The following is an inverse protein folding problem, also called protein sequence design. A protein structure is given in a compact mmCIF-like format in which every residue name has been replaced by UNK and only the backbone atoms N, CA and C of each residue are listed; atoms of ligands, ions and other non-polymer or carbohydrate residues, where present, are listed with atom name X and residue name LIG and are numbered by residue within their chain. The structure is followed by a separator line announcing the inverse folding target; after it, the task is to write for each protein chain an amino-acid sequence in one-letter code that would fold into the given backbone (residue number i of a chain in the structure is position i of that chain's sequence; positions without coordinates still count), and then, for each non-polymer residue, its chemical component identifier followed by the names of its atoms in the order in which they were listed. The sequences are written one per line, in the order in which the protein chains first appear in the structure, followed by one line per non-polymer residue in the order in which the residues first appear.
data_IF_630139917931
#
_entry.id   IF_630139917931
#
_cell.length_a   1.000
_cell.length_b   1.000
_cell.length_c   1.000
_cell.angle_alpha   90.00
_cell.angle_beta   90.00
_cell.angle_gamma   90.00
#
_symmetry.space_group_name_H-M   'P 1'
#
loop_
_entity.id
_entity.type
_entity.pdbx_description
1 polymer ?
#
# COMPACT_ATOMS: atom_id res chain seq x y z
N UNK A 1 -19.41 20.40 -5.79
CA UNK A 1 -18.58 19.56 -6.30
C UNK A 1 -17.87 19.19 -7.63
N UNK A 2 -16.50 19.54 -7.91
CA UNK A 2 -15.88 19.04 -8.74
C UNK A 2 -16.27 17.57 -9.01
N UNK A 3 -16.89 17.60 -10.39
CA UNK A 3 -16.71 15.69 -10.46
C UNK A 3 -15.61 15.38 -10.25
N UNK A 4 -15.77 14.14 -9.18
CA UNK A 4 -14.34 13.39 -9.31
C UNK A 4 -14.34 12.32 -10.43
N UNK A 5 -13.09 12.76 -11.38
CA UNK A 5 -12.83 11.64 -12.46
C UNK A 5 -12.29 10.39 -11.76
N UNK A 6 -13.15 9.39 -11.37
CA UNK A 6 -12.97 8.31 -10.89
C UNK A 6 -12.13 7.20 -11.52
N UNK A 7 -12.90 7.25 -12.97
CA UNK A 7 -11.73 6.79 -14.58
C UNK A 7 -10.28 7.14 -14.31
N UNK A 8 -10.27 8.48 -14.37
CA UNK A 8 -8.92 9.14 -14.26
C UNK A 8 -8.20 8.81 -12.92
N UNK A 9 -8.52 8.59 -11.88
CA UNK A 9 -8.18 8.43 -10.28
C UNK A 9 -8.21 6.95 -10.80
N UNK A 10 -8.65 6.00 -11.69
CA UNK A 10 -8.32 4.74 -10.98
C UNK A 10 -7.46 3.98 -12.56
N UNK A 11 -7.76 4.95 -13.73
CA UNK A 11 -6.42 4.28 -14.79
C UNK A 11 -5.03 5.39 -14.03
N UNK A 12 -4.89 6.05 -13.65
CA UNK A 12 -3.22 6.99 -12.98
C UNK A 12 -2.68 6.01 -11.74
N UNK A 13 -4.02 5.55 -10.93
CA UNK A 13 -3.37 4.33 -9.65
C UNK A 13 -3.06 3.10 -10.36
N UNK A 14 -3.54 2.27 -11.24
CA UNK A 14 -3.31 0.92 -12.40
C UNK A 14 -2.11 0.83 -13.17
N UNK A 15 -2.00 2.31 -13.66
CA UNK A 15 -1.08 2.25 -14.41
C UNK A 15 0.76 2.74 -13.46
N UNK A 16 0.57 4.00 -13.15
CA UNK A 16 1.32 4.12 -12.13
C UNK A 16 1.85 3.24 -11.24
N UNK A 17 1.30 1.67 -10.65
CA UNK A 17 1.55 0.71 -10.13
C UNK A 17 2.34 0.20 -10.85
N UNK A 18 1.38 -0.63 -11.93
CA UNK A 18 1.37 -1.63 -13.05
C UNK A 18 2.89 -1.33 -13.74
N UNK A 19 3.00 -0.26 -14.35
CA UNK A 19 4.30 0.21 -14.75
C UNK A 19 5.79 0.30 -14.22
N UNK A 20 5.52 0.84 -13.02
CA UNK A 20 6.35 0.74 -12.34
C UNK A 20 7.21 -0.87 -11.59
N UNK A 21 5.81 -1.83 -11.17
CA UNK A 21 6.49 -2.99 -11.07
C UNK A 21 6.83 -3.46 -12.27
N UNK A 22 6.15 -3.60 -13.42
CA UNK A 22 6.52 -4.10 -14.77
C UNK A 22 8.16 -3.48 -14.59
N UNK A 23 8.83 -2.58 -14.67
CA UNK A 23 9.83 -1.69 -15.16
C UNK A 23 10.83 -2.08 -14.03
N UNK A 24 10.51 -2.85 -12.84
CA UNK A 24 11.25 -3.23 -11.80
C UNK A 24 11.98 -5.01 -11.80
N UNK A 25 10.73 -5.46 -12.06
CA UNK A 25 11.03 -6.83 -12.76
C UNK A 25 12.25 -7.05 -13.89
N UNK A 26 11.84 -5.65 -14.63
CA UNK A 26 12.37 -6.23 -16.50
C UNK A 26 14.27 -5.18 -15.97
N UNK A 27 14.25 -3.89 -15.18
CA UNK A 27 15.74 -3.60 -14.22
C UNK A 27 16.10 -5.15 -13.82
N UNK A 28 15.73 -5.24 -12.38
CA UNK A 28 16.38 -6.60 -11.73
C UNK A 28 16.98 -7.55 -12.15
N UNK A 29 16.31 -8.23 -13.47
CA UNK A 29 17.96 -9.22 -13.99
C UNK A 29 18.86 -8.28 -15.45
N UNK A 30 18.74 -7.34 -14.84
CA UNK A 30 19.61 -6.61 -16.15
C UNK A 30 20.88 -5.67 -14.64
N UNK A 31 20.27 -4.99 -14.16
CA UNK A 31 21.02 -4.03 -13.18
C UNK A 31 21.16 -4.04 -11.64
N UNK A 32 21.68 -3.56 -10.93
CA UNK A 32 22.11 -3.54 -9.37
C UNK A 32 21.04 -2.14 -9.39
N UNK A 33 21.07 -1.49 -10.15
CA UNK A 33 20.18 -0.11 -9.82
C UNK A 33 18.48 0.01 -9.97
N UNK A 34 18.25 -1.50 -10.47
CA UNK A 34 16.41 -1.58 -10.28
C UNK A 34 15.89 -0.80 -9.25
N UNK A 35 16.41 -0.78 -8.06
CA UNK A 35 16.15 -0.15 -7.08
C UNK A 35 14.96 1.59 -7.66
N UNK A 36 15.98 2.03 -8.35
CA UNK A 36 15.28 3.23 -9.07
C UNK A 36 14.04 3.11 -9.63
N UNK A 37 13.43 2.39 -10.29
CA UNK A 37 11.98 1.90 -10.81
C UNK A 37 11.11 2.18 -9.52
N UNK A 38 11.39 1.59 -8.75
CA UNK A 38 10.60 1.69 -7.82
C UNK A 38 10.29 3.27 -7.23
N UNK A 39 11.46 3.76 -7.20
CA UNK A 39 11.45 5.27 -6.59
C UNK A 39 10.10 6.06 -6.61
N UNK A 40 9.97 6.46 -8.24
CA UNK A 40 8.69 7.33 -8.26
C UNK A 40 7.39 7.31 -8.02
N UNK A 41 7.34 5.55 -7.77
CA UNK A 41 6.47 4.47 -6.72
C UNK A 41 6.06 5.09 -5.64
N UNK A 42 7.35 4.80 -4.91
CA UNK A 42 7.77 5.76 -3.69
C UNK A 42 7.31 6.95 -3.29
N UNK A 43 7.82 7.87 -3.79
CA UNK A 43 7.47 9.13 -3.91
C UNK A 43 5.95 9.64 -3.62
N UNK A 44 5.16 8.70 -5.00
CA UNK A 44 3.61 9.14 -4.81
C UNK A 44 3.06 8.61 -3.52
N UNK A 45 3.56 7.27 -2.60
CA UNK A 45 3.18 6.52 -1.96
C UNK A 45 3.17 7.66 -0.69
N UNK A 46 4.56 7.68 -0.47
CA UNK A 46 5.11 8.61 0.63
C UNK A 46 4.34 10.03 0.44
N UNK A 47 3.87 10.81 -0.57
CA UNK A 47 3.14 12.09 -0.77
C UNK A 47 2.04 11.95 -0.19
N UNK A 48 1.07 10.87 -0.88
CA UNK A 48 -0.41 10.36 -0.50
C UNK A 48 -0.62 9.88 1.13
N UNK A 49 0.75 9.13 1.81
CA UNK A 49 0.54 9.10 3.54
C UNK A 49 0.94 9.91 3.78
N UNK A 50 1.65 10.72 3.93
CA UNK A 50 2.03 12.24 4.01
C UNK A 50 0.58 13.35 4.36
N UNK A 51 0.16 13.52 3.30
CA UNK A 51 -1.27 13.84 3.31
C UNK A 51 -2.15 13.23 4.10
N UNK A 52 -2.75 12.15 4.04
CA UNK A 52 -3.19 11.27 5.31
C UNK A 52 -2.90 12.02 6.36
N UNK A 53 -2.08 11.72 6.76
CA UNK A 53 -0.98 11.83 8.24
C UNK A 53 -1.87 12.86 8.60
N UNK A 54 -1.20 14.23 7.72
CA UNK A 54 -1.35 15.62 8.25
C UNK A 54 -2.75 15.56 8.27
N UNK A 55 -3.60 15.32 7.80
CA UNK A 55 -5.14 15.61 7.92
C UNK A 55 -6.14 14.87 8.91
N UNK A 56 -5.05 13.77 8.99
CA UNK A 56 -5.43 13.50 10.64
C UNK A 56 -5.05 13.84 11.55
N UNK A 57 -4.00 14.27 11.62
CA UNK A 57 -3.42 15.15 12.84
C UNK A 57 -3.74 16.37 12.87
N UNK A 58 -4.49 17.45 11.84
CA UNK A 58 -4.72 18.63 11.89
C UNK A 58 -6.68 18.54 12.32
N UNK A 59 -7.03 16.84 12.18
CA UNK A 59 -8.48 16.79 12.98
C UNK A 59 -8.56 16.52 14.09
N UNK A 60 -7.34 16.28 14.56
CA UNK A 60 -7.31 15.73 16.04
C UNK A 60 -6.72 16.84 17.00
N UNK A 61 -6.01 17.49 15.82
CA UNK A 61 -5.76 18.93 16.52
C UNK A 61 -6.88 19.88 17.25
N UNK A 62 -7.80 19.98 15.99
CA UNK A 62 -8.88 21.41 15.87
C UNK A 62 -10.06 20.18 16.77
N UNK A 63 -10.21 19.19 17.31
CA UNK A 63 -10.72 18.51 18.40
C UNK A 63 -10.34 18.74 19.75
N UNK A 64 -8.91 19.00 19.35
CA UNK A 64 -8.86 18.95 21.07
C UNK A 64 -7.68 20.83 21.77
N UNK A 65 -7.38 21.85 20.69
CA UNK A 65 -6.89 22.55 20.87
C UNK A 65 -7.54 23.68 20.56
N UNK A 66 -8.16 25.21 21.24
CA UNK A 66 -8.45 25.91 20.72
C UNK A 66 -8.26 26.73 20.19
N UNK A 67 -8.85 27.11 19.06
CA UNK A 67 -8.27 28.05 17.63
C UNK A 67 -7.26 28.99 17.57
N UNK A 68 -7.19 29.53 18.89
CA UNK A 68 -6.46 30.83 19.53
C UNK A 68 -4.68 30.43 19.65
N UNK A 69 -4.60 28.50 19.77
CA UNK A 69 -3.54 28.63 20.94
C UNK A 69 -2.53 28.97 19.92
N UNK A 70 -1.11 29.38 20.73
CA UNK A 70 0.12 29.42 19.66
C UNK A 70 1.02 28.40 19.64
N UNK A 71 0.27 27.27 20.37
CA UNK A 71 1.08 25.92 20.10
C UNK A 71 0.20 25.00 18.96
N UNK A 72 -0.63 25.22 18.16
CA UNK A 72 -1.38 24.60 17.32
C UNK A 72 -0.10 24.37 15.88
N UNK A 73 0.64 25.19 15.33
CA UNK A 73 1.89 24.67 14.46
C UNK A 73 2.72 24.40 15.21
N UNK A 74 3.24 24.03 15.89
CA UNK A 74 4.18 23.43 16.80
C UNK A 74 3.65 21.78 16.75
N UNK A 75 2.67 21.50 17.27
CA UNK A 75 1.66 20.19 17.43
C UNK A 75 1.26 19.98 16.22
N UNK A 76 1.62 20.28 15.38
CA UNK A 76 1.23 19.90 13.94
C UNK A 76 2.82 18.30 13.68
N UNK A 77 3.51 18.95 14.40
CA UNK A 77 4.57 17.67 14.29
C UNK A 77 4.68 17.28 12.86
N UNK A 78 5.34 18.14 12.06
CA UNK A 78 5.41 17.75 10.58
C UNK A 78 6.38 16.69 9.85
N UNK A 79 7.53 16.63 11.34
CA UNK A 79 8.81 15.59 11.00
C UNK A 79 7.64 14.30 11.28
N UNK A 80 7.11 14.27 12.62
CA UNK A 80 6.67 12.59 12.63
C UNK A 80 5.88 12.38 11.86
N UNK A 81 5.12 13.33 10.96
CA UNK A 81 4.21 13.10 9.98
C UNK A 81 4.87 12.49 9.19
N UNK A 82 6.17 12.99 8.36
CA UNK A 82 7.18 12.99 7.34
C UNK A 82 7.56 11.48 7.79
N UNK A 83 8.42 10.95 9.20
CA UNK A 83 9.04 9.71 9.44
C UNK A 83 7.53 8.73 9.03
N UNK A 84 6.42 9.16 9.38
CA UNK A 84 5.21 7.45 9.37
C UNK A 84 4.83 7.38 7.93
N UNK A 85 5.06 8.42 7.21
CA UNK A 85 4.57 8.38 5.84
C UNK A 85 5.86 7.56 4.79
N UNK A 86 7.61 7.66 5.38
CA UNK A 86 8.31 7.64 4.59
C UNK A 86 8.34 6.25 5.01
N UNK A 87 7.91 5.50 6.51
CA UNK A 87 8.14 4.58 6.79
C UNK A 87 7.10 3.57 6.38
N UNK A 88 5.92 4.09 5.85
CA UNK A 88 4.77 3.18 5.16
C UNK A 88 5.34 3.18 3.62
N UNK A 89 5.60 4.12 2.77
CA UNK A 89 6.43 4.26 1.79
C UNK A 89 7.49 3.03 1.42
N UNK A 90 8.35 2.57 2.45
CA UNK A 90 9.39 1.78 2.38
C UNK A 90 9.07 0.72 2.43
N UNK A 91 7.60 0.23 3.56
CA UNK A 91 7.56 -1.18 4.08
C UNK A 91 6.43 -1.52 2.82
N UNK A 92 5.90 -0.53 2.37
CA UNK A 92 4.95 -1.02 0.69
C UNK A 92 5.94 -1.05 -0.04
N UNK A 93 6.47 -0.51 -0.81
CA UNK A 93 7.80 -0.69 -1.83
C UNK A 93 8.36 -1.50 -1.97
N UNK A 94 8.87 -2.31 -0.70
CA UNK A 94 9.50 -3.01 -0.09
C UNK A 94 8.61 -4.42 -0.79
N UNK A 95 7.62 -4.74 0.02
CA UNK A 95 6.64 -5.83 -0.32
C UNK A 95 6.00 -5.90 -1.31
N UNK A 96 5.61 -5.02 -2.40
CA UNK A 96 5.41 -4.98 -3.67
C UNK A 96 6.55 -5.29 -4.42
N UNK A 97 7.55 -4.51 -4.08
CA UNK A 97 9.44 -4.77 -5.29
C UNK A 97 8.86 -6.42 -4.70
N UNK A 98 9.37 -7.03 -3.62
CA UNK A 98 9.07 -8.49 -3.46
C UNK A 98 8.44 -9.27 -4.52
N UNK A 99 6.98 -9.16 -3.52
CA UNK A 99 6.14 -9.53 -4.44
C UNK A 99 5.89 -9.95 -5.88
N UNK A 100 6.40 -8.86 -6.48
CA UNK A 100 6.30 -8.47 -8.17
C UNK A 100 7.01 -9.06 -8.86
N UNK A 101 8.07 -10.01 -8.02
CA UNK A 101 8.97 -10.58 -8.76
C UNK A 101 8.92 -11.93 -8.74
N UNK A 102 8.25 -12.56 -8.21
CA UNK A 102 7.38 -13.75 -7.60
C UNK A 102 5.98 -13.87 -8.44
N UNK A 103 5.17 -12.83 -8.27
CA UNK A 103 3.89 -13.00 -8.78
C UNK A 103 3.37 -13.59 -9.92
N UNK A 104 2.82 -14.53 -10.02
CA UNK A 104 1.91 -15.29 -11.42
C UNK A 104 0.63 -14.58 -12.01
N UNK A 105 0.81 -14.58 -13.03
CA UNK A 105 -0.69 -13.82 -13.45
C UNK A 105 -2.24 -13.70 -12.99
N UNK A 106 -2.48 -14.81 -12.08
CA UNK A 106 -3.33 -15.07 -11.24
C UNK A 106 -3.13 -13.88 -10.13
N UNK A 107 -2.07 -13.45 -9.35
CA UNK A 107 -1.98 -12.76 -8.25
C UNK A 107 -1.84 -11.02 -8.90
N UNK A 108 -1.08 -11.18 -10.22
CA UNK A 108 -1.22 -10.18 -10.57
C UNK A 108 -2.51 -9.15 -11.01
N UNK A 109 -3.90 -10.30 -11.69
CA UNK A 109 -4.88 -10.20 -11.60
C UNK A 109 -5.28 -9.81 -10.19
N UNK A 110 -5.64 -10.41 -9.40
CA UNK A 110 -5.88 -9.95 -7.95
C UNK A 110 -5.63 -8.86 -7.64
N UNK A 111 -4.19 -8.45 -7.66
CA UNK A 111 -3.93 -7.30 -7.29
C UNK A 111 -4.06 -5.76 -7.70
N UNK A 112 -4.44 -5.88 -8.88
CA UNK A 112 -4.96 -5.09 -9.88
C UNK A 112 -6.62 -4.73 -9.60
N UNK A 113 -7.72 -5.92 -9.20
CA UNK A 113 -8.81 -5.93 -8.69
C UNK A 113 -9.09 -5.31 -6.82
N UNK A 114 -8.10 -5.49 -6.29
CA UNK A 114 -7.50 -5.12 -5.14
C UNK A 114 -7.47 -3.10 -5.06
N UNK A 115 -6.81 -2.98 -6.25
CA UNK A 115 -6.64 -1.45 -6.36
C UNK A 115 -7.67 -0.83 -6.88
N UNK A 116 -8.57 -1.96 -7.52
CA UNK A 116 -9.43 -0.99 -8.24
C UNK A 116 -10.85 -1.30 -7.35
N UNK A 117 -10.80 -1.91 -6.00
CA UNK A 117 -11.95 -1.97 -4.81
C UNK A 117 -11.70 -1.13 -4.07
N UNK A 118 -10.29 -0.67 -3.71
CA UNK A 118 -9.30 0.14 -2.66
C UNK A 118 -9.56 2.05 -3.54
N UNK A 119 -9.91 2.27 -4.65
CA UNK A 119 -9.99 3.70 -5.23
C UNK A 119 -11.63 3.75 -5.87
N UNK A 120 -12.55 2.65 -6.03
CA UNK A 120 -13.96 2.84 -5.56
C UNK A 120 -14.18 3.01 -4.66
N UNK A 121 -13.61 2.29 -3.20
CA UNK A 121 -14.25 2.48 -1.90
C UNK A 121 -13.60 3.93 -1.41
N UNK A 122 -12.70 4.05 -1.89
CA UNK A 122 -12.32 5.58 -1.31
C UNK A 122 -12.82 6.53 -2.25
N UNK A 123 -13.33 7.01 -3.20
CA UNK A 123 -14.15 7.62 -4.21
C UNK A 123 -15.88 7.73 -3.45
N UNK A 124 -16.16 6.46 -3.17
CA UNK A 124 -17.45 6.15 -2.60
C UNK A 124 -17.70 7.21 -1.16
N UNK A 125 -16.53 6.53 -0.68
CA UNK A 125 -16.10 7.47 1.07
C UNK A 125 -16.15 9.07 0.98
N UNK A 126 -15.25 9.36 0.10
CA UNK A 126 -15.17 11.07 -0.48
C UNK A 126 -16.77 11.65 -0.54
N UNK A 127 -17.81 10.59 -1.14
CA UNK A 127 -18.71 11.27 -1.80
C UNK A 127 -19.96 11.12 -0.59
N UNK A 128 -20.16 10.03 0.04
CA UNK A 128 -20.96 9.60 1.82
C UNK A 128 -20.35 11.05 2.25
N UNK A 129 -19.14 11.00 3.18
CA UNK A 129 -18.89 11.49 4.05
C UNK A 129 -18.39 12.91 3.30
N UNK A 130 -18.43 13.69 2.23
CA UNK A 130 -18.73 14.65 2.11
C UNK A 130 -19.95 15.74 2.57
N UNK A 131 -20.65 14.75 3.14
CA UNK A 131 -22.15 15.72 3.30
C UNK A 131 -21.77 15.99 4.94
N UNK A 132 -21.57 15.22 5.91
CA UNK A 132 -21.52 15.04 7.10
C UNK A 132 -19.77 15.42 7.85
N UNK A 133 -18.87 15.27 7.09
CA UNK A 133 -17.20 15.73 7.57
C UNK A 133 -16.93 16.33 7.02
N UNK A 134 -15.86 17.48 7.71
CA UNK A 134 -15.34 18.70 7.96
C UNK A 134 -14.03 18.24 6.43
N UNK A 135 -14.26 19.09 5.60
CA UNK A 135 -13.18 18.58 4.61
C UNK A 135 -11.85 18.58 4.98
N UNK A 136 -11.29 19.04 6.30
CA UNK A 136 -9.94 19.13 6.54
C UNK A 136 -9.66 17.44 6.98
N UNK A 137 -11.00 16.96 7.15
CA UNK A 137 -10.76 15.57 7.62
C UNK A 137 -11.35 14.37 6.75
N UNK A 138 -11.59 14.72 5.55
CA UNK A 138 -12.34 14.14 4.91
C UNK A 138 -11.97 13.01 4.34
N UNK A 139 -10.76 13.80 3.47
CA UNK A 139 -9.67 12.75 3.08
C UNK A 139 -9.22 11.22 4.10
N UNK A 140 -8.97 11.91 5.11
CA UNK A 140 -8.56 10.65 6.05
C UNK A 140 -9.45 9.61 6.75
N UNK A 141 -10.71 10.19 6.63
CA UNK A 141 -11.37 9.46 7.28
C UNK A 141 -12.20 8.23 5.65
N UNK A 142 -12.35 8.72 4.22
CA UNK A 142 -12.50 8.33 3.28
C UNK A 142 -10.77 6.90 3.24
N UNK A 143 -10.10 7.49 3.44
CA UNK A 143 -8.63 6.23 3.61
C UNK A 143 -8.81 5.08 4.13
N UNK A 144 -9.52 5.46 5.59
CA UNK A 144 -9.98 4.64 6.65
C UNK A 144 -10.79 3.60 6.34
N UNK A 145 -12.35 3.97 5.69
CA UNK A 145 -13.23 3.66 5.21
C UNK A 145 -12.69 2.82 3.74
N UNK A 146 -11.89 2.87 3.10
CA UNK A 146 -11.30 2.68 1.94
C UNK A 146 -10.63 1.33 2.11
N UNK A 147 -10.19 1.69 3.21
CA UNK A 147 -8.84 0.75 3.73
C UNK A 147 -9.54 -0.42 4.42
N UNK A 148 -10.49 -0.31 5.26
CA UNK A 148 -11.12 -1.31 6.04
C UNK A 148 -12.09 -2.22 5.11
N UNK A 149 -12.57 -1.42 4.19
CA UNK A 149 -13.59 -2.30 2.85
C UNK A 149 -12.69 -3.11 2.03
N UNK A 150 -11.49 -2.79 1.54
CA UNK A 150 -10.79 -3.40 0.90
C UNK A 150 -10.29 -4.40 1.39
N UNK A 151 -9.54 -4.70 2.89
CA UNK A 151 -9.59 -5.50 3.49
C UNK A 151 -9.96 -6.83 3.77
N UNK A 152 -11.52 -6.31 4.25
CA UNK A 152 -12.37 -7.18 4.84
C UNK A 152 -13.01 -7.74 3.02
N UNK A 153 -13.31 -7.20 2.06
CA UNK A 153 -13.80 -7.82 0.83
C UNK A 153 -12.45 -8.87 0.22
N UNK A 154 -11.56 -8.71 0.12
CA UNK A 154 -10.37 -8.59 -0.60
C UNK A 154 -9.49 -10.05 -0.22
N UNK A 155 -9.67 -10.18 1.59
CA UNK A 155 -8.54 -11.35 2.18
C UNK A 155 -9.21 -12.50 1.53
N UNK A 156 -10.57 -12.79 2.07
CA UNK A 156 -10.93 -14.13 1.44
C UNK A 156 -10.47 -14.32 0.15
N UNK A 157 -11.48 -13.92 -1.17
CA UNK A 157 -10.32 -14.17 -2.14
C UNK A 157 -8.61 -14.52 -2.48
N UNK A 158 -8.01 -13.37 -1.63
CA UNK A 158 -6.48 -13.65 -2.04
C UNK A 158 -6.08 -14.97 -1.41
N UNK A 159 -6.82 -15.19 -0.06
CA UNK A 159 -6.50 -16.69 0.55
C UNK A 159 -7.05 -17.60 -0.35
N UNK A 160 -7.92 -17.32 -1.08
CA UNK A 160 -8.61 -18.92 -1.89
C UNK A 160 -7.78 -18.83 -3.27
N UNK A 161 -7.45 -17.79 -3.80
CA UNK A 161 -6.43 -17.70 -5.23
C UNK A 161 -4.66 -18.31 -4.39
N UNK A 162 -4.21 -17.63 -3.84
CA UNK A 162 -2.83 -18.59 -2.94
C UNK A 162 -2.83 -19.98 -2.74
N UNK A 163 -3.95 -20.51 -2.10
CA UNK A 163 -4.18 -21.85 -1.47
C UNK A 163 -4.72 -22.62 -2.97
N UNK A 164 -5.25 -22.02 -3.49
CA UNK A 164 -5.77 -22.98 -5.03
C UNK A 164 -4.44 -23.05 -6.40
N UNK A 165 -3.69 -22.15 -5.97
CA UNK A 165 -2.59 -22.11 -7.06
C UNK A 165 -1.31 -21.77 -6.79
N UNK A 166 -1.14 -21.73 -5.58
CA UNK A 166 0.46 -22.05 -4.93
C UNK A 166 0.33 -23.40 -4.97
N UNK A 167 1.09 -24.10 -5.98
CA UNK A 167 1.47 -25.21 -6.51
C UNK A 167 2.56 -26.65 -5.44
N UNK A 168 3.22 -25.96 -3.78
CA UNK A 168 3.58 -26.24 -3.06
C UNK A 168 3.25 -26.98 -1.74
N UNK A 169 1.85 -27.13 -1.51
CA UNK A 169 1.13 -27.74 -0.65
C UNK A 169 1.79 -29.27 -0.84
N UNK A 170 3.24 -29.49 -0.34
CA UNK A 170 3.38 -31.17 -0.16
C UNK A 170 4.74 -31.04 -1.30
N UNK A 171 5.31 -30.18 -1.42
CA UNK A 171 6.23 -30.93 -2.92
C UNK A 171 7.91 -30.61 -1.69
N UNK A 172 8.14 -30.37 -0.51
CA UNK A 172 9.29 -30.81 0.16
C UNK A 172 8.80 -31.48 1.21
N UNK A 173 9.18 -32.79 0.93
CA UNK A 173 9.59 -33.80 1.81
C UNK A 173 10.91 -33.53 2.45
N UNK A 174 11.28 -32.61 2.36
CA UNK A 174 12.76 -32.35 2.50
C UNK A 174 13.29 -31.76 4.13
N UNK A 175 14.02 -31.96 4.41
CA UNK A 175 14.28 -31.47 6.39
C UNK A 175 14.45 -29.67 5.74
N UNK A 176 13.89 -29.22 7.00
CA UNK A 176 14.30 -27.85 6.86
C UNK A 176 15.63 -27.34 6.88
N UNK A 177 16.71 -27.68 6.98
CA UNK A 177 18.15 -27.34 6.12
C UNK A 177 18.13 -27.64 4.97
N UNK A 178 17.70 -28.43 4.28
CA UNK A 178 17.47 -29.23 2.57
C UNK A 178 16.86 -28.03 2.01
N UNK A 179 15.20 -27.63 2.63
CA UNK A 179 14.33 -26.66 2.26
C UNK A 179 15.07 -25.11 1.96
N UNK A 180 15.83 -24.55 2.68
CA UNK A 180 16.33 -23.55 2.89
C UNK A 180 17.54 -23.60 1.83
N UNK A 181 17.95 -24.68 1.69
CA UNK A 181 19.49 -25.20 0.77
C UNK A 181 18.90 -24.82 -0.74
N UNK A 182 18.30 -25.73 -0.82
CA UNK A 182 17.23 -25.29 -2.31
C UNK A 182 17.11 -23.81 -2.50
N UNK A 183 16.09 -23.31 -1.31
CA UNK A 183 15.37 -22.17 -1.89
C UNK A 183 16.83 -21.21 -1.74
N UNK A 184 17.90 -20.74 -1.22
CA UNK A 184 19.00 -20.42 -1.45
C UNK A 184 19.74 -20.80 -2.83
N UNK A 185 19.98 -21.82 -2.78
CA UNK A 185 20.52 -22.44 -4.12
C UNK A 185 19.62 -21.90 -5.29
N UNK A 186 18.65 -21.89 -5.22
CA UNK A 186 17.42 -21.13 -6.46
C UNK A 186 17.84 -19.49 -6.74
N UNK A 187 18.88 -18.73 -5.75
CA UNK A 187 18.88 -16.94 -5.95
C UNK A 187 19.95 -17.32 -6.86
N UNK A 188 19.82 -16.30 -8.10
CA UNK A 188 20.59 -15.71 -9.11
C UNK A 188 21.99 -15.48 -8.08
N UNK A 189 23.20 -16.12 -8.13
CA UNK A 189 24.29 -15.62 -7.87
C UNK A 189 24.65 -14.46 -8.20
N UNK A 190 24.80 -13.13 -7.73
CA UNK A 190 25.09 -11.78 -7.57
C UNK A 190 25.59 -11.32 -5.95
N UNK A 191 26.51 -10.99 -6.16
CA UNK A 191 27.34 -9.85 -4.66
C UNK A 191 26.79 -9.15 -4.72
N UNK A 192 25.36 -8.38 -5.17
CA UNK A 192 24.93 -7.42 -4.62
C UNK A 192 24.07 -7.13 -3.48
N UNK A 193 24.03 -6.02 -2.74
CA UNK A 193 23.47 -5.56 -0.99
C UNK A 193 21.44 -5.62 -1.90
N UNK A 194 21.56 -5.72 -3.12
CA UNK A 194 20.17 -5.97 -3.15
C UNK A 194 19.40 -7.46 -2.77
N UNK A 195 20.69 -8.47 -3.42
CA UNK A 195 20.57 -9.47 -3.21
C UNK A 195 20.36 -10.00 -2.29
N UNK A 196 21.09 -9.61 -1.31
CA UNK A 196 21.15 -9.79 0.62
C UNK A 196 19.56 -9.45 1.45
N UNK A 197 19.02 -8.46 0.70
CA UNK A 197 17.67 -8.02 0.86
C UNK A 197 16.64 -8.81 0.57
N UNK A 198 17.12 -9.33 -0.81
CA UNK A 198 15.57 -10.12 -1.34
C UNK A 198 15.97 -11.80 -0.66
N UNK A 199 16.96 -12.01 0.14
CA UNK A 199 16.92 -13.52 0.37
C UNK A 199 16.78 -13.43 1.91
N UNK A 200 16.24 -12.11 2.72
CA UNK A 200 16.09 -12.17 3.94
C UNK A 200 14.28 -12.50 3.35
N UNK A 201 14.22 -12.15 2.56
CA UNK A 201 12.60 -12.40 1.71
C UNK A 201 11.95 -13.66 2.10
N UNK A 202 12.60 -13.54 0.74
CA UNK A 202 12.69 -15.38 0.15
C UNK A 202 12.54 -16.35 1.34
N UNK A 203 13.79 -16.28 2.10
CA UNK A 203 13.70 -17.33 3.34
C UNK A 203 12.84 -16.71 4.48
N UNK A 204 12.30 -15.73 4.76
CA UNK A 204 10.39 -15.57 5.16
C UNK A 204 9.92 -16.64 4.63
N UNK A 205 8.96 -16.50 3.19
CA UNK A 205 8.82 -17.55 2.41
C UNK A 205 9.17 -18.96 2.31
N UNK A 206 10.28 -19.20 1.89
CA UNK A 206 10.21 -20.43 2.17
C UNK A 206 9.89 -21.11 4.12
N UNK A 207 10.47 -20.06 4.97
CA UNK A 207 9.44 -20.63 6.02
C UNK A 207 8.46 -20.90 6.16
N UNK A 208 7.87 -19.82 5.68
CA UNK A 208 6.04 -19.80 5.47
C UNK A 208 5.78 -21.10 4.60
N UNK A 209 6.51 -21.54 3.49
CA UNK A 209 6.08 -22.71 3.02
C UNK A 209 6.43 -24.34 3.68
N UNK A 210 7.76 -24.09 4.38
CA UNK A 210 7.89 -25.26 5.29
C UNK A 210 7.04 -25.63 6.18
N UNK A 211 6.35 -24.09 7.02
CA UNK A 211 5.49 -24.88 8.49
C UNK A 211 4.10 -24.80 7.48
N UNK A 212 3.78 -24.49 6.63
CA UNK A 212 2.69 -25.15 5.59
C UNK A 212 2.74 -26.33 5.42
N UNK A 213 3.87 -26.84 4.93
CA UNK A 213 3.82 -28.45 4.76
C UNK A 213 3.80 -29.35 5.59
N UNK A 214 4.45 -28.64 6.96
CA UNK A 214 4.30 -29.11 8.23
C UNK A 214 3.47 -29.74 9.29
N UNK A 215 2.68 -28.73 9.84
CA UNK A 215 1.50 -28.30 10.07
C UNK A 215 -0.10 -28.77 9.53
N UNK A 216 -1.22 -29.40 10.38
CA UNK A 216 -2.22 -29.10 10.23
C UNK A 216 -2.99 -28.47 9.48
N UNK A 217 -4.40 -28.42 9.32
CA UNK A 217 -5.08 -27.64 8.55
C UNK A 217 -5.48 -26.37 8.94
N UNK A 218 -5.47 -26.28 10.27
CA UNK A 218 -6.13 -25.02 10.94
C UNK A 218 -4.46 -24.10 10.77
N UNK A 219 -3.42 -24.74 10.77
CA UNK A 219 -2.10 -23.89 10.72
C UNK A 219 -2.30 -22.72 9.50
N UNK A 220 -2.13 -23.41 8.75
CA UNK A 220 -1.97 -23.35 7.18
C UNK A 220 -3.40 -22.32 7.06
N UNK A 221 -4.49 -22.48 7.57
CA UNK A 221 -5.39 -20.88 7.18
C UNK A 221 -4.62 -19.66 7.94
N UNK A 222 -4.31 -20.04 9.16
CA UNK A 222 -3.97 -18.65 9.91
C UNK A 222 -2.54 -18.11 9.67
N UNK A 223 -1.49 -19.10 9.17
CA UNK A 223 -0.33 -18.32 8.16
C UNK A 223 -0.80 -18.11 6.95
N UNK A 224 -1.69 -18.54 5.92
CA UNK A 224 -2.11 -17.89 4.79
C UNK A 224 -2.90 -16.34 5.32
N UNK A 225 -3.62 -16.64 6.15
CA UNK A 225 -4.58 -15.79 6.36
C UNK A 225 -3.85 -14.20 6.77
N UNK A 226 -3.37 -14.44 7.53
CA UNK A 226 -1.61 -13.37 8.34
C UNK A 226 -1.33 -12.93 6.62
N UNK A 227 -0.28 -13.64 6.33
CA UNK A 227 -0.04 -13.35 5.07
C UNK A 227 -0.62 -12.46 3.80
N UNK A 228 -2.07 -12.73 3.54
CA UNK A 228 -3.11 -12.52 2.71
C UNK A 228 -3.26 -11.32 3.28
N UNK A 229 -3.48 -11.02 4.47
CA UNK A 229 -3.97 -9.76 5.26
C UNK A 229 -2.74 -8.61 4.75
N UNK A 230 -1.49 -8.88 5.25
CA UNK A 230 -0.16 -7.90 5.05
C UNK A 230 -0.04 -7.77 3.39
N UNK A 231 -0.38 -8.49 2.31
CA UNK A 231 -0.54 -8.21 1.34
C UNK A 231 -1.65 -7.09 0.68
N UNK A 232 -2.47 -7.66 0.96
CA UNK A 232 -3.83 -7.03 0.96
C UNK A 232 -4.13 -5.47 1.81
N UNK A 233 -3.57 -5.18 2.56
CA UNK A 233 -3.02 -4.04 3.57
C UNK A 233 -1.93 -3.30 2.83
N UNK A 234 -0.86 -4.15 2.09
CA UNK A 234 0.25 -3.35 1.25
C UNK A 234 -0.61 -2.87 0.07
N UNK A 235 -1.19 -3.71 -0.64
CA UNK A 235 -1.85 -2.95 -2.00
C UNK A 235 -2.46 -2.11 -1.92
N UNK A 236 -3.59 -2.54 -0.82
CA UNK A 236 -4.92 -1.09 -0.39
C UNK A 236 -4.11 -0.09 0.22
N UNK A 237 -3.30 0.41 0.59
CA UNK A 237 -2.69 1.42 1.64
C UNK A 237 -1.62 2.06 0.21
N UNK A 238 -1.17 1.26 -0.41
CA UNK A 238 -0.21 2.25 -1.98
C UNK A 238 -1.45 2.68 -3.03
N UNK A 239 -2.67 1.77 -2.92
CA UNK A 239 -3.54 2.49 -3.97
C UNK A 239 -4.42 3.66 -3.41
N UNK A 240 -4.61 3.38 -2.09
CA UNK A 240 -5.32 4.65 -1.42
C UNK A 240 -4.43 6.06 -1.58
N UNK A 241 -2.85 5.55 -1.30
CA UNK A 241 -2.15 7.13 -0.78
C UNK A 241 -2.00 7.57 -2.23
N UNK A 242 -1.89 6.75 -3.71
CA UNK A 242 -2.08 7.48 -4.62
C UNK A 242 -3.22 7.93 -5.17
N UNK A 243 -4.57 7.56 -4.60
CA UNK A 243 -5.57 8.13 -4.88
C UNK A 243 -5.82 9.09 -4.23
N UNK A 244 -5.42 9.52 -3.15
CA UNK A 244 -5.54 10.30 -2.29
C UNK A 244 -4.22 11.64 -2.85
N UNK A 245 -3.06 11.59 -3.28
CA UNK A 245 -2.28 12.64 -4.10
C UNK A 245 -2.92 12.85 -5.41
N UNK A 246 -3.82 12.03 -5.99
CA UNK A 246 -4.50 12.48 -7.21
C UNK A 246 -5.64 13.77 -6.99
N UNK A 247 -6.31 13.19 -5.90
CA UNK A 247 -7.21 14.02 -5.36
C UNK A 247 -6.91 15.33 -4.58
N UNK A 248 -5.90 15.15 -4.00
CA UNK A 248 -5.53 16.41 -3.62
C UNK A 248 -4.19 17.32 -4.55
N UNK A 249 -4.15 17.13 -5.39
CA UNK A 249 -3.16 17.84 -6.43
C UNK A 249 -3.95 18.06 -7.86
N UNK A 250 -4.20 17.14 -8.51
CA UNK A 250 -4.99 17.26 -9.92
C UNK A 250 -6.16 17.63 -9.84
N UNK A 251 -7.55 17.67 -8.66
CA UNK A 251 -8.72 18.10 -8.93
C UNK A 251 -8.34 19.52 -8.12
N UNK A 252 -8.48 20.96 -8.97
CA UNK A 252 -8.14 22.01 -8.48
C UNK A 252 -9.64 22.59 -7.06
N UNK A 253 -9.02 22.49 -6.05
CA UNK A 253 -10.08 22.92 -5.38
C UNK A 253 -10.01 23.91 -5.51
N UNK A 254 -11.82 24.53 -6.02
CA UNK A 254 -12.25 26.20 -6.05
C UNK A 254 -12.41 26.60 -4.91
N UNK A 255 -11.11 27.71 -4.73
CA UNK A 255 -10.98 28.13 -3.38
C UNK A 255 -12.45 28.76 -3.09
N UNK A 256 -12.92 28.26 -2.12
CA UNK A 256 -13.99 29.18 -1.56
C UNK A 256 -14.32 30.65 -1.28
N UNK A 257 -14.70 31.43 -1.80
CA UNK A 257 -14.71 32.95 -1.41
C UNK A 257 -15.12 33.41 -0.47
N UNK A 258 -14.70 32.45 1.04
CA UNK A 258 -15.39 33.30 2.24
C UNK A 258 -13.79 33.86 2.66
N UNK A 259 -12.89 33.46 2.14
CA UNK A 259 -11.53 34.74 2.07
C UNK A 259 -11.69 35.69 1.67
N UNK A 260 -12.81 36.50 1.26
CA UNK A 260 -12.69 37.35 0.32
C UNK A 260 -13.60 38.34 1.44
N UNK A 261 -14.20 38.31 2.27
CA UNK A 261 -15.13 38.61 3.42
C UNK A 261 -15.18 39.50 4.98
N UNK A 262 -13.76 39.15 4.72
CA UNK A 262 -13.12 39.55 6.16
C UNK A 262 -11.56 40.40 6.20
N UNK A 263 -11.30 41.19 5.21
CA UNK A 263 -10.27 42.18 5.42
C UNK A 263 -10.94 43.74 5.88
N UNK A 264 -11.73 44.23 7.03
CA UNK A 264 -12.21 45.35 7.44
C UNK A 264 -10.87 46.54 6.97
N UNK A 265 -10.87 47.30 6.40
CA UNK A 265 -10.31 48.81 5.72
C UNK A 265 -10.10 49.45 7.06
#
# INVERSE_FOLDING_TARGET
MTKFDFTLCLLGTVLAVICSLALWRLAFLSTDLAYLALLPLGLMVAIGAYKNAIDRRRALLSATLQSTSPLQPIARGRLFTAFTATSVAVFCIAALGYKSLFAGLEELVAAIAIIGISVASYALGLRWFARDVVETSLSWFSAKFAFLVTCVVSIFPYIWIEMAFVTRLGAIDADFNEAIGVSLARLPARNSLLDEIVSIIIFLDTVRLWVVARFDSAAIWIIYGIYAALICTVIATTAISIATLYHSHIVPTRKRPLDQAGEPE
#
